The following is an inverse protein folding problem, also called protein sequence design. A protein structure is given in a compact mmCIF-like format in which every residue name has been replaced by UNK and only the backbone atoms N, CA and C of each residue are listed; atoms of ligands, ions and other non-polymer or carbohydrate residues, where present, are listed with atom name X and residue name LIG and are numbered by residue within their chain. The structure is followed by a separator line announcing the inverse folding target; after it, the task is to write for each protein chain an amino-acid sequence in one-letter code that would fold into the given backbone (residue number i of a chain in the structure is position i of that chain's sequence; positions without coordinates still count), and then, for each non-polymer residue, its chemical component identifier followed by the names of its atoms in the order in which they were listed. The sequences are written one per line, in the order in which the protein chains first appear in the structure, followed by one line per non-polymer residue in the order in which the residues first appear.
data_IF_672520855202
#
_entry.id   IF_672520855202
#
_cell.length_a   1.000
_cell.length_b   1.000
_cell.length_c   1.000
_cell.angle_alpha   90.00
_cell.angle_beta   90.00
_cell.angle_gamma   90.00
#
_symmetry.space_group_name_H-M   'P 1'
#
loop_
_entity.id
_entity.type
_entity.pdbx_description
1 polymer ?
#
# COMPACT_ATOMS: atom_id res chain seq x y z
N UNK A 1 7.83 1.03 -6.66
CA UNK A 1 8.01 -0.40 -6.31
C UNK A 1 9.75 -0.40 -5.46
N UNK A 2 10.54 0.71 -4.81
CA UNK A 2 11.11 0.63 -4.44
C UNK A 2 11.70 -0.02 -3.05
N UNK A 3 10.95 -0.13 -2.16
CA UNK A 3 10.97 -1.17 -1.34
C UNK A 3 10.21 -2.22 -1.10
N UNK A 4 9.53 -2.08 -2.46
CA UNK A 4 8.86 -3.65 -2.54
C UNK A 4 9.65 -4.88 -2.61
N UNK A 5 8.87 -5.98 -2.53
CA UNK A 5 9.54 -7.35 -2.39
C UNK A 5 10.00 -8.08 -4.10
N UNK A 6 10.83 -8.15 -4.11
CA UNK A 6 11.89 -8.68 -5.35
C UNK A 6 11.28 -9.97 -5.74
N UNK A 7 10.89 -10.83 -5.20
CA UNK A 7 9.77 -11.75 -5.86
C UNK A 7 8.71 -11.85 -6.69
N UNK A 8 8.52 -10.20 -6.41
CA UNK A 8 6.99 -9.60 -7.00
C UNK A 8 6.95 -8.48 -7.93
N UNK A 9 8.64 -8.17 -8.35
CA UNK A 9 9.24 -7.15 -8.56
C UNK A 9 9.25 -6.18 -8.37
N UNK A 10 9.30 -5.90 -7.15
CA UNK A 10 9.87 -4.90 -6.47
C UNK A 10 11.30 -4.73 -6.36
N UNK A 11 11.81 -3.39 -6.11
CA UNK A 11 13.43 -3.17 -5.69
C UNK A 11 14.29 -3.86 -4.53
N UNK A 12 13.33 -4.48 -3.28
CA UNK A 12 13.97 -4.83 -2.38
C UNK A 12 14.74 -3.90 -1.57
N UNK A 13 14.73 -2.36 -2.02
CA UNK A 13 15.82 -1.26 -0.99
C UNK A 13 15.00 -1.06 0.25
N UNK A 14 15.95 -1.23 1.18
CA UNK A 14 15.98 -1.33 2.91
C UNK A 14 14.90 0.38 2.80
N UNK A 15 14.25 0.11 4.03
CA UNK A 15 12.94 1.15 4.58
C UNK A 15 14.34 3.13 4.34
N UNK A 16 15.53 2.47 5.19
CA UNK A 16 16.39 3.81 5.37
C UNK A 16 16.51 4.09 3.30
N UNK A 17 16.59 3.85 2.96
CA UNK A 17 16.57 4.25 1.62
C UNK A 17 15.84 4.63 0.84
N UNK A 18 14.19 3.82 1.02
CA UNK A 18 13.10 4.44 0.55
C UNK A 18 12.97 5.64 1.33
N UNK A 19 12.80 5.31 2.19
CA UNK A 19 12.30 7.07 2.97
C UNK A 19 13.34 8.10 2.51
N UNK A 20 14.72 8.19 2.00
CA UNK A 20 15.02 9.14 1.30
C UNK A 20 14.34 9.44 -0.14
N UNK A 21 14.03 8.56 -0.43
CA UNK A 21 13.35 8.53 -2.07
C UNK A 21 12.13 9.26 -1.31
N UNK A 22 11.57 8.75 -0.60
CA UNK A 22 9.86 9.51 -0.31
C UNK A 22 10.51 11.04 0.08
N UNK A 23 11.55 11.50 1.01
CA UNK A 23 11.83 12.88 1.59
C UNK A 23 11.88 13.71 0.42
N UNK A 24 12.79 13.21 -0.87
CA UNK A 24 12.84 14.18 -2.11
C UNK A 24 11.90 14.42 -2.80
N UNK A 25 10.53 13.29 -3.17
CA UNK A 25 10.06 13.58 -3.58
C UNK A 25 8.89 14.59 -2.88
N UNK A 26 8.66 14.11 -1.70
CA UNK A 26 7.39 15.15 -0.91
C UNK A 26 8.33 16.22 -0.64
N UNK A 27 8.92 16.62 -0.81
CA UNK A 27 9.94 18.10 -0.74
C UNK A 27 9.71 18.79 -1.98
N UNK A 28 10.27 18.17 -2.51
CA UNK A 28 9.55 18.96 -3.99
C UNK A 28 8.28 18.75 -4.77
N UNK A 29 7.60 17.94 -4.18
CA UNK A 29 5.68 17.79 -4.70
C UNK A 29 5.35 17.07 -3.34
N UNK A 30 4.47 17.53 -2.69
CA UNK A 30 3.37 16.85 -1.27
C UNK A 30 2.67 16.08 -2.06
N UNK A 31 1.91 16.68 -3.46
CA UNK A 31 1.09 16.31 -4.21
C UNK A 31 1.29 15.03 -4.97
N UNK A 32 2.07 14.91 -5.65
CA UNK A 32 2.99 13.76 -6.24
C UNK A 32 3.20 12.55 -5.33
N UNK A 33 4.15 13.07 -3.73
CA UNK A 33 4.72 12.02 -2.79
C UNK A 33 3.12 11.40 -2.12
N UNK A 34 2.09 12.26 -1.87
CA UNK A 34 0.89 11.32 -1.63
C UNK A 34 0.18 10.20 -2.41
N UNK A 35 0.34 10.58 -3.48
CA UNK A 35 -0.63 9.65 -4.99
C UNK A 35 0.29 8.23 -4.64
N UNK A 36 1.26 7.45 -4.39
CA UNK A 36 1.72 5.94 -4.57
C UNK A 36 1.87 5.48 -3.02
N UNK A 37 1.52 6.44 -1.96
CA UNK A 37 1.29 6.05 -0.28
C UNK A 37 0.68 5.40 -0.16
N UNK A 38 -0.55 5.61 -0.74
CA UNK A 38 -2.06 4.21 -0.51
C UNK A 38 -1.29 3.24 -1.11
N UNK A 39 -0.99 3.14 -2.07
CA UNK A 39 -0.22 1.95 -2.67
C UNK A 39 0.59 1.38 -2.41
N UNK A 40 1.42 1.97 -1.91
CA UNK A 40 2.74 1.21 -0.85
C UNK A 40 1.93 0.57 0.10
N UNK A 41 0.98 1.59 1.15
CA UNK A 41 0.20 0.73 2.03
C UNK A 41 -0.44 -0.42 1.79
N UNK A 42 -1.29 -0.24 0.51
CA UNK A 42 -1.96 -2.05 -0.27
C UNK A 42 -0.78 -2.78 0.12
N UNK A 43 0.01 -2.75 -0.70
CA UNK A 43 1.21 -3.73 -1.04
C UNK A 43 2.28 -4.47 -0.15
N UNK A 44 1.97 -3.24 1.29
CA UNK A 44 2.40 -3.88 2.60
C UNK A 44 1.68 -4.76 2.80
N UNK A 45 0.33 -4.25 3.15
CA UNK A 45 -0.68 -5.14 3.69
C UNK A 45 -0.62 -6.44 3.01
N UNK A 46 -0.15 -6.51 1.88
CA UNK A 46 -1.21 -7.55 0.68
C UNK A 46 0.53 -8.58 1.08
N UNK A 47 1.31 -8.01 1.33
CA UNK A 47 2.60 -8.77 1.18
C UNK A 47 2.80 -9.58 2.41
N UNK A 48 2.22 -8.92 3.45
CA UNK A 48 2.39 -9.38 5.07
C UNK A 48 1.11 -10.49 5.38
N UNK A 49 0.03 -10.07 4.69
CA UNK A 49 -1.56 -10.96 4.97
C UNK A 49 -1.98 -11.73 4.36
N UNK A 50 -1.83 -11.79 2.88
CA UNK A 50 -2.74 -11.94 1.82
C UNK A 50 -2.18 -13.29 1.72
N UNK A 51 -2.80 -14.47 0.64
CA UNK A 51 -2.14 -15.38 0.31
C UNK A 51 -1.43 -15.45 -0.78
N UNK A 52 -0.38 -16.75 -0.92
CA UNK A 52 0.44 -16.78 -2.00
C UNK A 52 -0.26 -16.16 -3.51
N UNK A 53 -1.62 -17.00 -3.30
CA UNK A 53 -2.23 -16.57 -4.81
C UNK A 53 -2.58 -15.03 -5.20
N UNK A 54 -2.82 -14.48 -4.11
CA UNK A 54 -3.78 -13.04 -3.98
C UNK A 54 -2.24 -12.16 -4.25
N UNK A 55 -1.12 -12.20 -3.55
CA UNK A 55 0.59 -12.16 -3.95
C UNK A 55 1.11 -11.74 -5.39
N UNK A 56 0.18 -13.11 -5.55
CA UNK A 56 1.13 -13.57 -7.39
C UNK A 56 -0.01 -12.49 -7.98
N UNK A 57 -1.23 -12.79 -8.32
CA UNK A 57 -2.02 -11.95 -8.69
C UNK A 57 -2.07 -10.59 -8.72
N UNK A 58 -1.68 -9.73 -7.44
CA UNK A 58 -2.08 -8.03 -7.26
C UNK A 58 -0.34 -7.50 -7.48
N UNK A 59 0.37 -7.91 -6.38
CA UNK A 59 1.70 -7.38 -5.85
C UNK A 59 2.55 -6.95 -7.57
N UNK A 60 2.75 -8.01 -8.60
CA UNK A 60 3.52 -7.20 -9.49
C UNK A 60 2.71 -6.37 -10.21
N UNK A 61 1.40 -6.43 -10.52
CA UNK A 61 0.98 -4.70 -10.94
C UNK A 61 1.07 -3.77 -10.57
N UNK A 62 1.03 -3.51 -8.81
CA UNK A 62 0.91 -2.84 -8.24
C UNK A 62 2.35 -2.26 -7.87
N UNK A 63 3.28 -3.00 -7.81
CA UNK A 63 4.99 -2.91 -7.68
C UNK A 63 5.35 -1.81 -9.08
N UNK A 64 4.96 -2.49 -10.52
CA UNK A 64 4.94 -1.81 -11.58
C UNK A 64 4.37 -0.33 -12.07
N UNK A 65 3.48 -0.19 -10.93
CA UNK A 65 2.56 1.14 -11.21
C UNK A 65 1.18 1.03 -11.47
N UNK A 66 0.88 -0.23 -12.46
CA UNK A 66 0.27 -0.29 -13.58
C UNK A 66 -1.46 -0.42 -12.84
N UNK A 67 -1.14 -1.10 -11.61
CA UNK A 67 -2.27 -0.79 -10.48
C UNK A 67 -2.05 0.24 -9.33
N UNK A 68 -3.51 0.94 -9.14
CA UNK A 68 -3.30 1.58 -7.68
C UNK A 68 -4.05 1.02 -6.35
N UNK A 69 -3.46 1.37 -5.34
CA UNK A 69 -4.53 0.87 -4.10
C UNK A 69 -4.63 2.51 -3.52
N UNK A 70 -5.92 2.25 -3.25
CA UNK A 70 -6.68 3.07 -2.29
C UNK A 70 -6.90 2.64 -0.58
N UNK A 71 -7.16 3.52 0.20
CA UNK A 71 -7.99 3.33 1.57
C UNK A 71 -9.27 3.50 1.59
N UNK A 72 -10.26 2.67 1.99
CA UNK A 72 -11.30 3.05 2.34
C UNK A 72 -11.81 2.95 4.36
N UNK A 73 -11.05 3.70 4.69
CA UNK A 73 -10.33 3.03 6.18
C UNK A 73 -12.06 4.14 6.73
N UNK A 74 -11.74 5.25 6.52
CA UNK A 74 -12.69 6.10 7.29
C UNK A 74 -14.35 6.16 7.02
N UNK A 75 -15.25 5.92 8.26
CA UNK A 75 -16.58 6.01 8.24
C UNK A 75 -17.17 6.85 8.58
N UNK A 76 -18.14 7.43 8.48
CA UNK A 76 -18.93 8.66 8.96
C UNK A 76 -18.84 9.05 10.04
N UNK A 77 -18.67 7.71 10.94
CA UNK A 77 -18.91 7.98 12.59
C UNK A 77 -17.66 7.69 13.21
N UNK A 78 -16.45 7.45 12.26
CA UNK A 78 -15.34 6.69 12.75
C UNK A 78 -14.05 7.36 11.97
N UNK A 79 -13.76 7.81 12.36
CA UNK A 79 -12.34 9.32 11.41
C UNK A 79 -10.80 8.75 12.70
N UNK A 80 -10.87 9.44 13.47
CA UNK A 80 -9.49 9.21 14.51
C UNK A 80 -9.72 7.85 15.12
N UNK A 81 -11.02 8.00 15.93
CA UNK A 81 -11.32 6.55 16.33
C UNK A 81 -11.65 5.47 15.64
N UNK A 82 -10.50 4.62 14.93
CA UNK A 82 -10.89 3.35 14.20
C UNK A 82 -10.96 2.09 15.05
N UNK A 83 -11.50 2.53 16.78
CA UNK A 83 -11.96 1.62 17.75
C UNK A 83 -13.20 1.12 17.18
N UNK A 84 -13.89 2.10 16.91
CA UNK A 84 -15.25 1.76 16.78
C UNK A 84 -16.10 1.53 15.19
N UNK A 85 -15.05 1.26 14.03
CA UNK A 85 -15.19 1.02 12.96
C UNK A 85 -16.07 -0.20 12.49
N UNK A 86 -17.12 -0.12 11.72
CA UNK A 86 -18.36 -1.51 11.56
C UNK A 86 -18.23 -2.38 10.23
N UNK A 87 -17.34 -1.56 9.67
CA UNK A 87 -16.78 -2.48 8.39
C UNK A 87 -16.24 -3.45 8.33
N UNK A 88 -16.84 -5.04 8.07
CA UNK A 88 -16.55 -5.92 8.45
C UNK A 88 -16.85 -7.26 6.72
N UNK A 89 -16.36 -8.04 6.58
CA UNK A 89 -15.92 -9.40 5.69
C UNK A 89 -16.81 -10.04 5.93
N UNK A 90 -17.73 -10.62 5.42
CA UNK A 90 -18.80 -11.89 5.37
C UNK A 90 -18.78 -12.64 4.58
N UNK A 91 -18.13 -13.61 4.56
CA UNK A 91 -17.92 -14.77 3.37
C UNK A 91 -18.82 -15.19 2.94
N UNK A 92 -19.12 -15.40 1.87
CA UNK A 92 -20.39 -15.52 0.53
C UNK A 92 -20.44 -17.40 0.88
N UNK A 93 -21.38 -17.87 1.23
CA UNK A 93 -22.14 -19.66 0.71
C UNK A 93 -21.89 -19.95 -0.62
#
# INVERSE_FOLDING_TARGET
GVGGDPVFGGMGMPKAVSAQVEEMINSSSLAFGLYPMLTSGACVSINTHASEELKAAYLPKMYSGEWAGSMCLTEAHAGTDLGIIRTKAEPQA
#
